data_IF_375092178545
#
_entry.id   IF_375092178545
#
_cell.length_a   1.000
_cell.length_b   1.000
_cell.length_c   1.000
_cell.angle_alpha   90.00
_cell.angle_beta   90.00
_cell.angle_gamma   90.00
#
_symmetry.space_group_name_H-M   'P 1'
#
loop_
_entity.id
_entity.type
_entity.pdbx_description
1 polymer ?
#
# COMPACT_ATOMS: atom_id res chain seq x y z
N UNK A 1 -26.64 -25.64 18.44
CA UNK A 1 -27.05 -24.57 17.73
C UNK A 1 -26.53 -23.40 18.82
N UNK A 2 -25.32 -22.59 18.18
CA UNK A 2 -25.37 -21.53 18.65
C UNK A 2 -25.41 -20.82 19.71
N UNK A 3 -24.86 -20.75 20.40
CA UNK A 3 -23.56 -19.36 20.25
C UNK A 3 -23.61 -18.15 21.36
N UNK A 4 -23.19 -17.83 22.54
CA UNK A 4 -23.00 -16.99 23.17
C UNK A 4 -22.02 -16.57 23.74
N UNK A 5 -20.70 -16.28 23.38
CA UNK A 5 -19.61 -15.98 23.84
C UNK A 5 -19.95 -14.92 24.41
N UNK A 6 -20.32 -14.90 25.83
CA UNK A 6 -20.11 -13.85 27.11
C UNK A 6 -18.78 -13.02 26.45
N UNK A 7 -19.07 -11.55 25.65
CA UNK A 7 -18.10 -10.75 25.74
C UNK A 7 -17.79 -10.13 26.82
N UNK A 8 -16.79 -10.42 27.84
CA UNK A 8 -16.01 -10.03 29.03
C UNK A 8 -15.54 -8.49 28.92
N UNK A 9 -16.34 -7.22 28.72
CA UNK A 9 -15.81 -6.39 28.62
C UNK A 9 -15.32 -5.61 29.80
N UNK A 10 -14.22 -5.30 29.33
CA UNK A 10 -13.32 -4.62 30.97
C UNK A 10 -14.39 -3.30 31.35
N UNK A 11 -14.70 -2.48 32.08
CA UNK A 11 -15.30 -1.67 32.57
C UNK A 11 -15.72 -0.25 32.02
N UNK A 12 -13.61 0.01 31.66
CA UNK A 12 -13.38 0.96 30.82
C UNK A 12 -13.68 0.78 29.45
N UNK A 13 -13.85 -0.54 28.69
CA UNK A 13 -14.27 -0.88 27.47
C UNK A 13 -15.23 -0.40 27.06
N UNK A 14 -16.06 -0.94 28.40
CA UNK A 14 -18.06 -0.77 27.89
C UNK A 14 -18.21 1.05 28.18
N UNK A 15 -17.17 1.71 28.72
CA UNK A 15 -17.16 3.20 29.17
C UNK A 15 -16.99 3.90 27.54
N UNK A 16 -15.61 2.90 26.99
CA UNK A 16 -15.92 3.61 25.88
C UNK A 16 -16.48 3.67 24.58
N UNK A 17 -17.17 2.55 24.48
CA UNK A 17 -17.93 1.87 23.77
C UNK A 17 -19.44 2.37 23.57
N UNK A 18 -20.00 2.81 24.79
CA UNK A 18 -21.02 3.67 25.04
C UNK A 18 -21.08 4.93 24.75
N UNK A 19 -19.37 5.68 24.88
CA UNK A 19 -19.41 7.48 24.52
C UNK A 19 -19.16 7.17 22.88
N UNK A 20 -18.90 6.09 22.08
CA UNK A 20 -18.78 6.15 20.98
C UNK A 20 -20.37 5.84 20.30
N UNK A 21 -20.67 4.94 20.74
CA UNK A 21 -22.94 4.65 20.39
C UNK A 21 -23.35 5.78 20.10
N UNK A 22 -23.29 7.22 21.48
CA UNK A 22 -24.17 7.96 22.17
C UNK A 22 -23.42 9.30 21.01
N UNK A 23 -22.31 9.00 20.35
CA UNK A 23 -21.63 10.15 19.98
C UNK A 23 -22.14 9.74 18.34
N UNK A 24 -21.74 8.77 17.89
CA UNK A 24 -22.47 8.01 16.45
C UNK A 24 -24.23 8.54 16.59
N UNK A 25 -24.72 8.27 17.05
CA UNK A 25 -26.30 8.53 17.32
C UNK A 25 -26.44 9.92 17.16
N UNK A 26 -25.63 10.99 17.74
CA UNK A 26 -25.93 12.29 17.54
C UNK A 26 -25.55 12.88 16.05
N UNK A 27 -24.39 12.72 15.69
CA UNK A 27 -23.63 12.97 14.53
C UNK A 27 -24.12 12.48 13.16
N UNK A 28 -24.70 11.54 13.19
CA UNK A 28 -25.25 10.76 12.12
C UNK A 28 -26.28 11.66 11.66
N UNK A 29 -27.53 11.43 12.47
CA UNK A 29 -28.35 12.66 12.37
C UNK A 29 -28.30 14.00 12.09
N UNK A 30 -27.10 14.09 12.46
CA UNK A 30 -26.56 15.75 12.41
C UNK A 30 -26.03 16.16 10.92
N UNK A 31 -24.84 15.39 10.14
CA UNK A 31 -24.91 15.15 9.22
C UNK A 31 -25.95 14.96 8.29
N UNK A 32 -26.61 14.05 8.71
CA UNK A 32 -28.18 14.05 7.22
C UNK A 32 -29.07 15.20 7.05
N UNK A 33 -28.89 16.11 8.26
CA UNK A 33 -29.89 17.47 8.36
C UNK A 33 -28.99 18.34 7.99
N UNK A 34 -27.70 18.83 8.11
CA UNK A 34 -26.79 19.84 7.19
C UNK A 34 -26.41 19.39 6.06
N UNK A 35 -26.30 18.68 5.45
CA UNK A 35 -25.94 17.96 4.07
C UNK A 35 -26.54 18.05 2.88
N UNK A 36 -28.26 18.02 3.39
CA UNK A 36 -29.42 17.89 2.46
C UNK A 36 -29.67 19.32 1.41
N UNK A 37 -28.59 20.76 1.81
CA UNK A 37 -28.75 21.25 1.68
C UNK A 37 -28.08 21.72 0.15
N UNK A 38 -26.93 20.78 0.34
CA UNK A 38 -25.47 21.37 -0.85
C UNK A 38 -26.06 20.42 -2.39
N UNK A 39 -25.83 21.25 -3.00
CA UNK A 39 -25.93 20.76 -4.66
C UNK A 39 -24.79 20.19 -4.85
N UNK A 40 -24.83 18.61 -5.49
CA UNK A 40 -23.20 17.99 -5.40
C UNK A 40 -23.01 18.42 -6.89
N UNK A 41 -21.65 18.74 -6.59
CA UNK A 41 -20.69 19.42 -7.15
C UNK A 41 -20.37 18.40 -8.45
N UNK A 42 -20.83 18.91 -9.55
CA UNK A 42 -21.33 18.69 -11.30
C UNK A 42 -19.85 17.78 -11.56
N UNK A 43 -19.90 16.33 -11.49
CA UNK A 43 -18.62 15.88 -12.00
C UNK A 43 -18.70 16.21 -13.68
N UNK A 44 -17.25 16.67 -13.62
CA UNK A 44 -16.76 17.28 -15.16
C UNK A 44 -16.78 15.83 -16.12
N UNK A 45 -17.25 15.64 -17.03
CA UNK A 45 -17.15 14.71 -18.03
C UNK A 45 -16.12 14.86 -18.78
N UNK A 46 -14.79 14.44 -18.86
CA UNK A 46 -13.69 15.13 -19.55
C UNK A 46 -14.71 13.99 -21.54
N UNK A 47 -14.46 15.31 -22.11
CA UNK A 47 -15.14 15.34 -23.39
C UNK A 47 -13.33 14.65 -24.46
N UNK A 48 -13.79 13.75 -24.67
CA UNK A 48 -12.81 12.73 -25.57
C UNK A 48 -12.94 13.34 -26.98
N UNK A 49 -11.55 13.93 -27.21
CA UNK A 49 -11.42 14.99 -28.56
C UNK A 49 -11.04 13.96 -29.58
N UNK A 50 -12.51 13.21 -30.43
CA UNK A 50 -12.02 12.71 -31.81
C UNK A 50 -11.49 13.34 -32.92
N UNK A 51 -10.83 12.51 -33.29
CA UNK A 51 -10.22 13.67 -34.51
C UNK A 51 -11.15 12.86 -35.81
N UNK A 52 -11.77 13.88 -36.16
CA UNK A 52 -12.45 13.99 -37.74
C UNK A 52 -11.65 13.41 -38.70
N UNK A 53 -11.60 11.99 -39.24
CA UNK A 53 -10.79 11.92 -41.23
C UNK A 53 -12.23 11.60 -41.49
N UNK A 54 -12.60 12.52 -42.13
CA UNK A 54 -13.51 12.58 -43.47
C UNK A 54 -11.83 12.22 -44.49
N UNK A 55 -12.29 10.89 -45.22
CA UNK A 55 -12.25 11.09 -46.71
C UNK A 55 -12.82 9.68 -46.96
N UNK A 56 -13.84 9.52 -47.76
CA UNK A 56 -14.31 8.53 -48.59
C UNK A 56 -12.83 8.21 -49.61
N UNK A 57 -12.30 7.08 -49.83
CA UNK A 57 -12.30 6.74 -50.91
C UNK A 57 -11.03 5.19 -51.08
N UNK A 58 -12.06 4.35 -51.50
CA UNK A 58 -12.07 2.89 -51.62
C UNK A 58 -11.09 2.87 -52.79
N UNK A 59 -9.80 2.53 -53.02
CA UNK A 59 -8.66 2.46 -54.09
C UNK A 59 -7.58 0.50 -53.47
N UNK A 60 -7.77 -0.20 -53.80
CA UNK A 60 -7.17 -0.84 -53.82
C UNK A 60 -6.31 -1.07 -55.38
N UNK A 61 -5.18 -0.32 -54.93
CA UNK A 61 -3.84 -0.06 -55.44
C UNK A 61 -2.78 -0.89 -55.10
N UNK A 62 -2.32 -2.51 -55.45
CA UNK A 62 -1.50 -3.03 -54.92
C UNK A 62 -0.10 -2.20 -54.82
N UNK A 63 0.16 -1.63 -53.58
CA UNK A 63 1.26 -0.77 -53.61
C UNK A 63 2.76 -1.96 -53.93
N UNK A 64 3.51 -1.71 -54.93
CA UNK A 64 4.72 -2.58 -54.91
C UNK A 64 5.61 -2.38 -53.80
N UNK A 65 5.92 -4.03 -53.25
CA UNK A 65 6.61 -4.35 -52.42
C UNK A 65 7.90 -3.42 -51.89
N UNK A 66 8.17 -3.15 -50.86
CA UNK A 66 9.57 -2.12 -50.25
C UNK A 66 10.61 -2.98 -50.88
N UNK A 67 11.10 -2.06 -51.74
CA UNK A 67 12.82 -2.55 -51.67
C UNK A 67 13.66 -2.19 -50.26
N UNK A 68 13.95 -2.83 -49.61
CA UNK A 68 14.88 -2.48 -48.43
C UNK A 68 15.98 -2.57 -49.24
N UNK A 69 16.93 -1.62 -49.04
CA UNK A 69 18.26 -1.47 -49.38
C UNK A 69 19.10 -1.54 -47.91
N UNK A 70 19.84 -2.92 -48.00
CA UNK A 70 20.54 -3.05 -46.93
C UNK A 70 21.67 -2.14 -46.97
N UNK A 71 21.14 -1.13 -46.10
CA UNK A 71 22.27 -0.35 -45.55
C UNK A 71 23.61 -0.91 -44.90
N UNK A 72 25.16 -0.55 -44.54
CA UNK A 72 25.71 -1.84 -44.20
C UNK A 72 25.70 -1.89 -42.93
N UNK A 73 26.10 -3.05 -42.29
CA UNK A 73 25.31 -4.29 -40.90
C UNK A 73 26.20 -2.92 -39.92
N UNK A 74 25.24 -2.65 -38.94
CA UNK A 74 25.61 -2.01 -37.46
C UNK A 74 26.49 -2.86 -36.71
N UNK A 75 27.65 -2.13 -36.25
CA UNK A 75 28.17 -2.81 -35.82
C UNK A 75 28.16 -3.11 -34.46
N UNK A 76 27.98 -4.36 -34.34
CA UNK A 76 27.51 -4.98 -33.05
C UNK A 76 28.15 -4.04 -31.56
N UNK A 77 26.89 -3.81 -31.17
CA UNK A 77 28.11 -3.30 -29.86
C UNK A 77 28.61 -4.22 -28.69
N UNK A 78 29.90 -4.21 -28.92
CA UNK A 78 31.13 -4.92 -28.42
C UNK A 78 31.48 -4.53 -26.59
N UNK A 79 30.47 -3.55 -26.51
CA UNK A 79 30.59 -3.24 -25.41
C UNK A 79 29.71 -4.08 -23.95
N UNK A 80 30.42 -4.67 -23.29
CA UNK A 80 30.09 -5.45 -22.14
C UNK A 80 30.16 -3.73 -21.06
N UNK A 81 29.14 -3.55 -20.71
CA UNK A 81 28.99 -2.32 -20.16
C UNK A 81 28.68 -2.81 -18.64
N UNK A 82 29.60 -2.62 -17.80
CA UNK A 82 29.19 -3.28 -16.22
C UNK A 82 28.31 -2.36 -16.18
N UNK A 83 26.96 -3.22 -16.38
CA UNK A 83 25.78 -3.32 -15.27
C UNK A 83 26.45 -2.94 -13.79
N UNK A 84 26.01 -1.73 -13.12
CA UNK A 84 26.26 -1.82 -11.72
C UNK A 84 25.09 -1.87 -11.15
N UNK A 85 25.00 -3.53 -10.63
CA UNK A 85 23.74 -4.00 -10.12
C UNK A 85 23.70 -3.22 -8.43
N UNK A 86 23.14 -2.74 -7.81
CA UNK A 86 22.77 -1.63 -6.51
C UNK A 86 23.44 -3.34 -5.91
N UNK A 87 24.50 -2.70 -4.92
CA UNK A 87 24.96 -3.42 -3.82
C UNK A 87 23.60 -3.99 -3.33
N UNK A 88 23.14 -5.54 -2.96
CA UNK A 88 22.68 -5.71 -1.40
C UNK A 88 22.78 -4.69 -0.18
N UNK A 89 22.89 -3.78 -0.23
CA UNK A 89 23.53 -2.56 0.76
C UNK A 89 22.43 -2.82 2.06
N UNK A 90 22.97 -3.75 2.75
CA UNK A 90 21.65 -4.35 4.22
C UNK A 90 21.42 -3.01 4.48
N UNK A 91 20.41 -2.08 3.93
CA UNK A 91 19.76 -1.06 4.61
C UNK A 91 18.98 -1.48 5.64
N UNK A 92 19.71 -1.54 6.61
CA UNK A 92 19.38 -1.77 8.14
C UNK A 92 19.97 -0.98 9.43
N UNK A 93 18.76 -0.79 10.43
CA UNK A 93 19.27 -0.40 11.33
C UNK A 93 19.38 -1.04 12.65
N UNK A 94 20.30 -1.09 13.87
CA UNK A 94 20.37 -1.41 14.55
C UNK A 94 19.86 -0.76 15.72
N UNK A 95 18.94 -1.80 16.69
CA UNK A 95 18.32 -1.03 17.72
C UNK A 95 17.41 -2.26 18.78
N UNK A 96 16.93 -1.74 19.88
CA UNK A 96 16.08 -2.61 20.43
C UNK A 96 14.45 -2.90 20.18
N UNK A 97 14.41 -4.27 20.08
CA UNK A 97 13.01 -4.62 19.76
C UNK A 97 12.68 -5.29 21.37
N UNK A 98 11.30 -5.21 20.97
CA UNK A 98 10.43 -5.91 21.79
C UNK A 98 9.46 -6.67 21.44
N UNK A 99 8.37 -7.59 22.22
CA UNK A 99 7.44 -8.43 21.74
C UNK A 99 6.00 -8.17 22.36
N UNK A 100 4.80 -7.39 21.76
CA UNK A 100 3.78 -7.44 22.10
C UNK A 100 2.11 -8.17 21.25
N UNK A 101 1.18 -8.14 21.81
CA UNK A 101 0.22 -8.42 21.10
C UNK A 101 -0.64 -7.33 20.74
N UNK A 102 -1.17 -8.06 19.36
CA UNK A 102 -2.03 -6.81 18.82
C UNK A 102 -3.14 -7.57 18.44
N UNK A 103 -4.61 -6.75 19.00
CA UNK A 103 -5.40 -7.29 19.01
C UNK A 103 -5.81 -7.06 16.98
N UNK A 104 -5.95 -8.90 16.96
CA UNK A 104 -6.76 -8.78 15.96
C UNK A 104 -5.81 -9.03 14.62
N UNK A 105 -4.22 -8.86 14.90
CA UNK A 105 -3.70 -8.80 14.08
C UNK A 105 -2.94 -10.52 13.80
N UNK A 106 -2.08 -10.86 12.22
CA UNK A 106 -1.84 -12.28 12.08
C UNK A 106 -0.51 -11.83 12.98
N UNK A 107 0.26 -12.91 12.94
CA UNK A 107 1.54 -13.07 14.08
C UNK A 107 2.90 -12.88 13.13
N UNK A 108 2.42 -12.55 11.86
CA UNK A 108 3.45 -12.39 10.83
C UNK A 108 3.73 -10.54 11.06
N UNK A 109 2.95 -9.68 11.74
CA UNK A 109 3.06 -8.51 11.85
C UNK A 109 3.77 -7.99 12.49
N UNK A 110 4.50 -6.68 12.60
CA UNK A 110 5.80 -5.70 13.01
C UNK A 110 5.31 -4.26 13.14
N UNK A 111 5.35 -3.66 14.48
CA UNK A 111 5.55 -2.10 13.98
C UNK A 111 7.04 -1.60 14.18
N UNK A 112 7.36 -1.07 12.93
CA UNK A 112 8.61 0.17 12.85
C UNK A 112 8.39 1.65 12.29
N UNK A 113 8.31 2.74 13.46
CA UNK A 113 7.88 3.58 12.67
C UNK A 113 8.95 4.42 11.61
N UNK A 114 10.75 3.62 12.04
CA UNK A 114 11.25 3.91 11.30
C UNK A 114 11.82 3.57 9.68
N UNK A 115 10.71 2.53 9.29
CA UNK A 115 10.29 1.73 8.16
C UNK A 115 9.07 2.13 7.36
N UNK A 116 9.36 2.37 5.78
CA UNK A 116 7.88 2.45 5.29
C UNK A 116 6.86 1.12 6.02
N UNK A 117 5.45 1.73 5.76
CA UNK A 117 4.51 0.79 5.76
C UNK A 117 4.81 -0.33 4.85
N UNK A 118 3.73 -1.49 5.28
CA UNK A 118 3.19 -2.47 4.34
C UNK A 118 4.59 -3.35 3.63
N UNK A 119 5.80 -3.17 4.24
CA UNK A 119 7.02 -3.48 3.11
C UNK A 119 7.63 -4.75 4.58
N UNK A 120 7.93 -5.55 3.99
CA UNK A 120 8.85 -6.69 4.71
C UNK A 120 9.62 -6.58 5.64
N UNK A 121 10.20 -6.35 6.79
CA UNK A 121 10.87 -6.13 7.52
C UNK A 121 11.75 -8.08 7.83
N UNK A 122 13.17 -8.22 8.14
CA UNK A 122 13.81 -8.95 8.68
C UNK A 122 14.44 -8.83 10.20
N UNK A 123 14.25 -9.35 10.62
CA UNK A 123 14.78 -8.85 12.22
C UNK A 123 15.32 -9.85 12.92
N UNK A 124 16.88 -9.30 12.75
CA UNK A 124 18.20 -9.89 12.60
C UNK A 124 18.13 -10.34 14.59
N UNK A 125 18.22 -10.55 15.23
CA UNK A 125 18.37 -11.04 16.94
C UNK A 125 19.95 -10.94 17.10
N UNK A 126 20.99 -9.95 17.05
CA UNK A 126 22.17 -10.24 17.04
C UNK A 126 23.00 -10.85 18.50
N UNK A 127 22.37 -11.90 19.17
CA UNK A 127 22.41 -12.22 20.59
C UNK A 127 22.91 -13.88 20.19
N UNK A 128 21.68 -14.30 18.80
CA UNK A 128 21.51 -15.35 18.53
C UNK A 128 21.39 -16.21 17.35
N UNK A 129 21.58 -15.12 16.80
CA UNK A 129 21.40 -15.01 15.33
C UNK A 129 20.19 -15.13 14.60
N UNK A 130 18.89 -15.47 15.19
CA UNK A 130 18.03 -15.90 14.68
C UNK A 130 17.07 -14.37 13.71
N UNK A 131 16.62 -14.80 12.87
CA UNK A 131 15.90 -13.72 12.62
C UNK A 131 14.32 -14.33 12.14
N UNK A 132 14.09 -13.33 12.09
CA UNK A 132 12.27 -13.48 11.93
C UNK A 132 11.62 -12.32 11.11
N UNK A 133 10.44 -12.90 9.95
CA UNK A 133 10.17 -11.74 9.04
C UNK A 133 8.39 -11.15 9.39
N UNK A 134 8.32 -10.39 9.09
CA UNK A 134 7.61 -9.37 9.71
C UNK A 134 7.10 -8.58 8.85
N UNK A 135 5.47 -8.19 8.45
CA UNK A 135 5.11 -6.91 7.48
C UNK A 135 5.25 -6.10 8.41
N UNK A 136 5.51 -4.81 7.89
CA UNK A 136 5.27 -3.55 8.75
C UNK A 136 3.87 -2.61 9.41
N UNK A 137 3.73 -2.39 9.95
CA UNK A 137 1.92 -1.77 10.14
C UNK A 137 2.17 -0.62 11.02
N UNK A 138 1.10 0.39 10.25
CA UNK A 138 0.86 1.39 11.58
C UNK A 138 0.39 0.98 12.90
N UNK A 139 0.86 1.59 14.25
CA UNK A 139 0.24 0.88 15.00
C UNK A 139 0.59 2.47 15.87
N UNK A 140 -0.49 2.58 17.36
CA UNK A 140 -0.62 3.81 17.84
C UNK A 140 0.36 3.79 18.68
N UNK A 141 0.96 3.05 19.34
CA UNK A 141 1.88 3.27 20.04
C UNK A 141 3.67 2.38 19.78
N UNK A 142 4.49 3.21 19.70
CA UNK A 142 5.83 2.28 19.83
C UNK A 142 6.50 2.88 21.12
N UNK A 143 6.84 1.82 22.16
CA UNK A 143 7.12 2.42 23.74
C UNK A 143 8.63 3.08 23.33
N UNK A 144 8.68 4.15 24.51
CA UNK A 144 10.33 5.00 24.18
C UNK A 144 11.31 3.93 23.65
N UNK A 145 12.21 4.32 23.12
CA UNK A 145 13.62 3.46 23.10
C UNK A 145 13.43 2.24 22.24
N UNK A 146 12.30 1.72 21.41
CA UNK A 146 12.24 0.22 20.50
C UNK A 146 12.16 1.15 19.61
N UNK A 147 12.90 0.58 18.19
CA UNK A 147 12.80 0.55 16.88
C UNK A 147 11.45 -0.30 16.61
N UNK A 148 11.21 -1.71 16.91
CA UNK A 148 10.70 -2.50 16.49
C UNK A 148 9.75 -3.28 17.40
N UNK A 149 8.31 -3.61 17.38
CA UNK A 149 7.11 -4.34 18.15
C UNK A 149 6.95 -5.12 17.02
N UNK A 150 7.55 -6.81 17.26
CA UNK A 150 6.70 -7.54 16.83
C UNK A 150 5.69 -8.02 17.80
N UNK A 151 4.85 -8.74 16.76
CA UNK A 151 3.33 -9.63 17.09
C UNK A 151 4.12 -11.27 17.73
N UNK A 152 3.36 -11.37 18.72
CA UNK A 152 3.85 -12.89 19.14
C UNK A 152 2.10 -12.88 19.75
#
# INVERSE_FOLDING_TARGET
>A
MKGADEVFLSATDRRRITLVALLTLVTVPAVVFFTRGEPQAEVATVAAAGVDLGSNMTTTTESPAPVFLEGPAGIAPTGTAVIAYPSEDNVGITGLATFSSFNGAPSTVCNAPIAPYGVKLVVKNLNNGRSIACSNVMMPSTPANVSIVLHT
#
